data_IF_650829366547
#
_entry.id   IF_650829366547
#
_cell.length_a   1.000
_cell.length_b   1.000
_cell.length_c   1.000
_cell.angle_alpha   90.00
_cell.angle_beta   90.00
_cell.angle_gamma   90.00
#
_symmetry.space_group_name_H-M   'P 1'
#
loop_
_entity.id
_entity.type
_entity.pdbx_description
1 polymer ?
#
# COMPACT_ATOMS: atom_id res chain seq x y z
N UNK A 1 -10.39 7.92 20.14
CA UNK A 1 -10.66 6.94 19.28
C UNK A 1 -9.97 7.80 17.60
N UNK A 2 -9.13 6.62 16.65
CA UNK A 2 -8.68 7.07 15.86
C UNK A 2 -9.92 6.67 14.65
N UNK A 3 -9.75 7.22 13.41
CA UNK A 3 -10.55 6.93 12.30
C UNK A 3 -10.51 5.54 11.89
N UNK A 4 -11.97 5.02 11.19
CA UNK A 4 -11.00 3.49 11.19
C UNK A 4 -11.09 3.55 9.40
N UNK A 5 -11.91 4.88 8.65
CA UNK A 5 -11.97 5.06 7.70
C UNK A 5 -11.16 6.67 7.40
N UNK A 6 -10.82 6.90 6.56
CA UNK A 6 -10.26 8.10 5.49
C UNK A 6 -10.54 8.53 4.30
N UNK A 7 -11.11 9.60 3.81
CA UNK A 7 -11.37 9.52 2.45
C UNK A 7 -10.40 10.66 2.06
N UNK A 8 -9.62 10.44 0.99
CA UNK A 8 -8.14 11.48 0.13
C UNK A 8 -8.43 11.37 -1.12
N UNK A 9 -8.96 12.41 -1.59
CA UNK A 9 -9.19 12.70 -3.01
C UNK A 9 -10.44 12.01 -3.65
N UNK A 10 -11.77 11.89 -2.76
CA UNK A 10 -12.38 10.85 -3.38
C UNK A 10 -12.73 9.97 -3.04
N UNK A 11 -11.32 9.09 -2.83
CA UNK A 11 -11.39 7.91 -2.38
C UNK A 11 -11.20 7.35 -0.67
N UNK A 12 -12.38 6.34 -0.75
CA UNK A 12 -12.50 5.65 0.34
C UNK A 12 -11.07 4.50 0.81
N UNK A 13 -10.30 4.87 1.69
CA UNK A 13 -9.62 3.92 2.39
C UNK A 13 -9.54 3.54 3.62
N UNK A 14 -9.11 2.20 3.76
CA UNK A 14 -9.41 1.85 5.49
C UNK A 14 -7.83 2.77 6.23
N UNK A 15 -8.18 3.34 7.72
CA UNK A 15 -6.95 3.56 8.08
C UNK A 15 -5.94 2.53 8.40
N UNK A 16 -4.76 2.58 8.11
CA UNK A 16 -3.89 1.57 8.17
C UNK A 16 -3.49 1.14 9.98
N UNK A 17 -4.45 1.95 10.86
CA UNK A 17 -4.47 1.53 12.34
C UNK A 17 -5.73 0.59 12.45
N UNK A 18 -6.64 0.27 11.30
CA UNK A 18 -8.16 -0.87 11.39
C UNK A 18 -7.02 -1.99 11.10
N UNK A 19 -6.16 -1.87 9.97
CA UNK A 19 -5.74 -3.38 9.26
C UNK A 19 -4.62 -3.64 10.17
N UNK A 20 -3.36 -2.89 10.92
CA UNK A 20 -2.42 -3.13 11.60
C UNK A 20 -2.03 -4.89 11.56
N UNK A 21 -3.40 -5.44 12.43
CA UNK A 21 -3.27 -6.94 12.44
C UNK A 21 -2.97 -7.95 11.57
N UNK A 22 -3.89 -7.52 10.34
CA UNK A 22 -3.78 -7.99 9.51
C UNK A 22 -2.61 -8.50 8.45
N UNK A 23 -2.64 -9.31 8.01
CA UNK A 23 -1.76 -10.13 6.79
C UNK A 23 -2.11 -9.31 5.68
N UNK A 24 -1.28 -8.32 4.90
CA UNK A 24 -1.25 -8.21 3.64
C UNK A 24 -1.95 -8.75 2.45
N UNK A 25 -1.38 -10.35 2.80
CA UNK A 25 -2.15 -10.90 1.67
C UNK A 25 -3.59 -11.65 2.41
N UNK A 26 -3.98 -11.26 3.21
CA UNK A 26 -5.53 -11.47 3.58
C UNK A 26 -6.63 -10.29 3.11
N UNK A 27 -6.29 -9.78 1.65
CA UNK A 27 -6.82 -8.98 0.71
C UNK A 27 -6.58 -9.74 -0.35
N UNK A 28 -7.27 -8.95 -1.63
CA UNK A 28 -7.23 -9.32 -2.69
C UNK A 28 -6.22 -7.98 -3.42
N UNK A 29 -6.80 -6.88 -3.27
CA UNK A 29 -5.96 -5.77 -3.97
C UNK A 29 -4.25 -5.48 -2.92
N UNK A 30 -3.37 -6.19 -3.00
CA UNK A 30 -1.76 -5.85 -2.42
C UNK A 30 -0.94 -5.82 -3.46
N UNK A 31 0.21 -5.43 -2.83
CA UNK A 31 1.74 -5.43 -3.59
C UNK A 31 2.64 -5.83 -2.19
N UNK A 32 3.41 -6.55 -2.89
CA UNK A 32 4.52 -6.94 -1.74
C UNK A 32 5.55 -6.62 -1.96
N UNK A 33 6.54 -6.04 -0.86
CA UNK A 33 7.44 -5.23 -1.42
C UNK A 33 9.05 -6.17 -1.14
N UNK A 34 9.89 -6.44 -1.52
CA UNK A 34 11.36 -6.56 -1.11
C UNK A 34 11.42 -5.90 0.14
N UNK A 35 12.47 -6.84 0.95
CA UNK A 35 12.99 -6.18 2.31
C UNK A 35 13.73 -4.73 2.13
N UNK A 36 14.61 -4.44 0.82
CA UNK A 36 15.07 -3.11 0.51
C UNK A 36 14.26 -2.35 0.34
N UNK A 37 12.80 -2.29 -0.04
CA UNK A 37 12.12 -0.98 -0.13
C UNK A 37 11.42 -1.27 0.94
N UNK A 38 11.30 -1.75 1.97
CA UNK A 38 10.35 -1.27 3.27
C UNK A 38 11.02 -0.22 3.88
N UNK A 39 12.42 0.50 3.65
CA UNK A 39 12.48 1.80 4.52
C UNK A 39 11.65 2.66 4.55
N UNK A 40 11.31 2.71 2.68
CA UNK A 40 11.51 4.16 2.00
C UNK A 40 10.02 4.05 1.99
N UNK A 41 9.17 2.60 1.88
CA UNK A 41 7.74 2.66 1.91
C UNK A 41 6.92 3.01 3.53
N UNK A 42 7.64 2.80 3.99
CA UNK A 42 7.30 3.39 5.79
C UNK A 42 7.88 4.72 5.39
N UNK A 43 8.38 4.95 5.11
CA UNK A 43 8.66 6.72 5.35
C UNK A 43 7.68 7.19 3.92
N UNK A 44 6.79 7.06 3.32
CA UNK A 44 5.55 7.17 2.26
C UNK A 44 6.22 7.51 0.79
N UNK A 45 6.97 7.24 0.62
CA UNK A 45 7.96 6.60 -0.73
C UNK A 45 6.76 6.30 -1.77
N UNK A 46 6.44 6.42 -2.66
CA UNK A 46 5.73 5.84 -3.80
C UNK A 46 6.22 4.44 -4.45
N UNK A 47 5.31 3.30 -4.82
CA UNK A 47 6.05 1.94 -4.98
C UNK A 47 6.62 2.11 -6.47
N UNK A 48 7.83 1.54 -6.81
CA UNK A 48 8.34 1.51 -7.76
C UNK A 48 8.34 -0.24 -8.33
N UNK A 49 7.94 -0.46 -8.88
CA UNK A 49 7.78 -1.98 -10.29
C UNK A 49 8.66 -2.62 -9.58
N UNK A 50 10.35 -2.52 -9.65
CA UNK A 50 11.53 -3.28 -9.42
C UNK A 50 11.48 -3.73 -8.04
N UNK A 51 10.66 -2.72 -7.24
CA UNK A 51 10.67 -3.65 -5.44
C UNK A 51 9.47 -4.55 -5.51
N UNK A 52 8.52 -4.78 -6.29
CA UNK A 52 7.21 -5.62 -6.25
C UNK A 52 7.83 -6.83 -6.69
N UNK A 53 7.50 -7.80 -5.39
CA UNK A 53 8.36 -9.24 -5.31
C UNK A 53 7.05 -9.98 -5.47
N UNK A 54 5.83 -9.50 -5.14
CA UNK A 54 4.41 -10.33 -5.31
C UNK A 54 3.14 -9.53 -5.07
N UNK A 55 2.31 -9.97 -6.53
CA UNK A 55 0.97 -9.18 -6.20
C UNK A 55 -0.26 -9.72 -5.94
N UNK A 56 -1.38 -9.14 -5.56
CA UNK A 56 -2.72 -9.73 -5.70
C UNK A 56 -3.34 -8.97 -6.83
N UNK A 57 -5.02 -9.10 -7.13
CA UNK A 57 -5.54 -9.23 -8.21
C UNK A 57 -6.11 -7.48 -7.69
N UNK A 58 -5.91 -6.30 -8.88
CA UNK A 58 -6.55 -5.14 -8.95
C UNK A 58 -6.08 -4.20 -9.97
N UNK A 59 -6.62 -3.52 -10.13
CA UNK A 59 -7.17 -2.71 -11.87
C UNK A 59 -6.38 -1.33 -11.58
N UNK A 60 -6.25 -0.03 -12.76
CA UNK A 60 -5.85 0.99 -12.08
C UNK A 60 -6.79 1.40 -11.31
N UNK A 61 -5.96 2.48 -10.32
CA UNK A 61 -7.00 3.66 -9.81
C UNK A 61 -7.55 2.70 -8.62
N UNK A 62 -7.17 1.78 -8.12
CA UNK A 62 -8.28 0.93 -7.21
C UNK A 62 -7.33 0.92 -5.80
N UNK A 63 -7.70 1.86 -5.03
CA UNK A 63 -6.62 1.19 -3.40
C UNK A 63 -5.77 0.03 -3.44
N UNK A 64 -4.68 0.23 -3.20
CA UNK A 64 -3.59 -0.92 -2.78
C UNK A 64 -2.97 -0.98 -1.68
N UNK A 65 -3.08 -2.67 -0.70
CA UNK A 65 -2.40 -2.58 0.40
C UNK A 65 -0.51 -2.84 -0.07
N UNK A 66 0.17 -1.98 0.56
CA UNK A 66 0.91 -2.41 0.28
C UNK A 66 2.33 -3.12 1.54
N UNK A 67 2.78 -4.33 1.61
CA UNK A 67 3.30 -5.17 2.47
C UNK A 67 4.74 -5.70 2.37
N UNK A 68 5.34 -6.08 3.29
CA UNK A 68 6.65 -6.42 3.37
C UNK A 68 6.66 -8.33 3.10
N UNK A 69 7.35 -8.80 2.52
CA UNK A 69 7.60 -10.16 2.24
C UNK A 69 7.82 -10.95 2.95
N UNK A 70 8.30 -10.54 4.15
CA UNK A 70 9.14 -11.09 5.66
C UNK A 70 8.04 -11.52 6.08
N UNK A 71 7.02 -10.74 7.01
CA UNK A 71 6.26 -10.80 7.73
C UNK A 71 4.80 -10.52 7.20
N UNK A 72 4.22 -10.10 5.83
CA UNK A 72 3.44 -9.47 5.36
C UNK A 72 2.89 -8.44 6.39
N UNK A 73 3.41 -7.70 6.74
CA UNK A 73 2.67 -6.74 8.03
C UNK A 73 2.55 -5.35 6.77
N UNK A 74 1.79 -4.82 6.92
CA UNK A 74 1.22 -3.71 5.71
C UNK A 74 1.92 -2.29 6.45
N UNK A 75 2.28 -1.74 5.41
CA UNK A 75 3.37 -0.57 5.56
C UNK A 75 2.65 0.88 5.15
N UNK A 76 2.10 0.58 4.14
CA UNK A 76 1.46 1.75 3.46
C UNK A 76 -0.38 1.42 2.87
N UNK A 77 -1.20 2.31 2.68
CA UNK A 77 -1.99 2.02 1.25
C UNK A 77 -1.76 3.34 0.36
N UNK A 78 -2.16 2.66 -1.19
CA UNK A 78 -1.80 3.64 -2.28
C UNK A 78 -3.00 3.63 -3.48
N UNK A 79 -2.95 4.62 -4.27
CA UNK A 79 -3.48 4.13 -5.23
C UNK A 79 -3.08 3.54 -6.38
N UNK A 80 -3.29 2.49 -7.69
CA UNK A 80 -2.52 2.33 -8.01
C UNK A 80 -2.57 2.38 -9.58
N UNK A 81 -1.00 2.56 -10.17
CA UNK A 81 -1.14 3.71 -11.16
C UNK A 81 -1.12 2.82 -12.61
N UNK A 82 -1.16 1.35 -12.83
CA UNK A 82 -1.52 0.11 -13.38
C UNK A 82 -2.01 -1.15 -12.72
N UNK A 83 -2.83 -1.63 -13.81
CA UNK A 83 -3.33 -2.97 -12.95
C UNK A 83 -2.44 -3.89 -12.97
N UNK A 84 -2.56 -5.19 -11.48
CA UNK A 84 -1.93 -5.72 -11.83
C UNK A 84 -1.17 -6.83 -12.64
N UNK A 85 -1.88 -7.29 -13.48
CA UNK A 85 -1.20 -7.72 -15.16
C UNK A 85 0.13 -6.87 -15.44
N UNK A 86 -0.69 -5.11 -15.44
CA UNK A 86 0.53 -4.16 -16.12
C UNK A 86 1.70 -4.24 -15.06
N UNK A 87 1.65 -4.75 -13.99
CA UNK A 87 2.81 -4.40 -13.29
C UNK A 87 3.72 -5.78 -13.40
N UNK A 88 3.25 -6.80 -13.59
CA UNK A 88 3.65 -8.45 -13.82
C UNK A 88 4.24 -8.43 -15.31
N UNK A 89 3.90 -7.58 -16.15
CA UNK A 89 4.46 -7.19 -17.44
C UNK A 89 5.76 -6.39 -17.32
N UNK A 90 5.49 -5.32 -16.83
CA UNK A 90 6.52 -4.68 -16.95
C UNK A 90 6.93 -3.97 -15.52
N UNK A 91 8.52 -4.75 -15.27
CA UNK A 91 8.82 -4.20 -13.86
C UNK A 91 9.46 -3.07 -13.99
N UNK A 92 8.95 -2.17 -14.28
CA UNK A 92 9.28 -0.78 -14.25
C UNK A 92 8.59 0.68 -13.76
N UNK A 93 9.21 1.68 -13.69
CA UNK A 93 8.94 2.90 -13.03
C UNK A 93 8.32 3.04 -11.82
N UNK A 94 7.09 4.09 -11.34
CA UNK A 94 6.11 4.42 -10.53
C UNK A 94 4.97 3.55 -11.22
N UNK A 95 4.48 3.03 -9.82
CA UNK A 95 3.46 2.02 -10.11
C UNK A 95 2.07 1.88 -8.48
N UNK A 96 1.99 2.41 -7.78
CA UNK A 96 1.14 3.19 -6.95
C UNK A 96 2.18 4.01 -6.24
N UNK A 97 1.18 5.15 -6.14
CA UNK A 97 1.09 6.66 -5.26
C UNK A 97 0.88 6.13 -4.00
N UNK A 98 2.03 6.92 -3.51
CA UNK A 98 1.08 6.18 -1.91
C UNK A 98 0.24 7.41 -1.66
N UNK A 99 -0.75 6.82 -0.45
CA UNK A 99 -2.01 7.71 0.10
C UNK A 99 -1.85 7.94 1.44
N UNK A 100 -1.57 6.85 2.22
CA UNK A 100 -1.62 6.88 3.55
C UNK A 100 -0.49 5.70 4.28
N UNK A 101 0.30 5.99 4.93
CA UNK A 101 1.65 4.82 5.44
C UNK A 101 1.56 5.48 7.04
N UNK A 102 2.79 4.37 7.78
CA UNK A 102 2.31 4.47 8.91
C UNK A 102 3.47 5.24 9.22
N UNK A 103 3.12 6.05 10.14
CA UNK A 103 3.70 7.72 10.66
C UNK A 103 3.57 8.63 10.27
N UNK A 104 2.39 9.01 9.38
CA UNK A 104 1.97 10.20 8.38
C UNK A 104 1.17 10.64 9.50
N UNK A 105 0.45 11.82 9.20
CA UNK A 105 -0.43 12.54 9.47
C UNK A 105 -1.70 11.63 10.22
N UNK A 106 -2.16 11.26 9.63
CA UNK A 106 -3.63 10.55 9.66
C UNK A 106 -2.91 9.57 10.59
N UNK A 107 -1.72 9.03 10.75
CA UNK A 107 -1.29 7.31 11.14
C UNK A 107 -1.28 8.64 13.08
N UNK A 108 -1.03 9.58 13.04
CA UNK A 108 -0.64 10.36 14.19
C UNK A 108 -2.17 10.86 15.04
N UNK A 109 -2.79 10.92 14.02
CA UNK A 109 -3.96 11.43 14.09
C UNK A 109 -5.13 10.81 15.47
N UNK A 110 -5.30 11.37 16.06
CA UNK A 110 -6.06 11.21 17.71
C UNK A 110 -6.80 12.40 18.07
N UNK A 111 -8.30 11.44 18.43
CA UNK A 111 -9.62 12.41 18.57
C UNK A 111 -10.02 12.46 19.90
#
# INVERSE_FOLDING_TARGET
KSPAFLIIDKITIPSLKTVKEKNVRDFKNYVIVDMGAVPYIANGADVMAPGIVETGEFERNEFVFVGDEKNGKILSIGISLRSSEEISEKKEGKVIKTMHYVGDKFWNFEV
#
